data_IF_544182630469
#
_entry.id   IF_544182630469
#
_cell.length_a   1.000
_cell.length_b   1.000
_cell.length_c   1.000
_cell.angle_alpha   90.00
_cell.angle_beta   90.00
_cell.angle_gamma   90.00
#
_symmetry.space_group_name_H-M   'P 1'
#
loop_
_entity.id
_entity.type
_entity.pdbx_description
1 polymer ?
#
# COMPACT_ATOMS: atom_id res chain seq x y z
N UNK A 1 21.21 1.70 -1.47
CA UNK A 1 19.96 1.74 -1.62
C UNK A 1 18.45 1.16 -1.42
N UNK A 2 17.87 1.94 -0.65
CA UNK A 2 16.43 1.27 0.22
C UNK A 2 15.64 1.57 -0.48
N UNK A 3 14.85 0.21 -0.95
CA UNK A 3 13.07 0.24 -1.30
C UNK A 3 12.05 0.50 -0.56
N UNK A 4 11.45 1.15 0.01
CA UNK A 4 10.21 0.62 0.47
C UNK A 4 9.09 -0.14 -0.55
N UNK A 5 8.75 -1.39 -0.03
CA UNK A 5 8.25 -2.21 -1.16
C UNK A 5 6.18 -2.48 -0.63
N UNK A 6 5.26 -1.49 -1.05
CA UNK A 6 4.52 -1.57 0.19
C UNK A 6 3.00 -1.90 -0.83
N UNK A 7 2.26 -2.33 -0.44
CA UNK A 7 0.92 -2.99 -0.53
C UNK A 7 -0.13 -2.40 0.36
N UNK A 8 -1.30 -2.20 0.11
CA UNK A 8 -2.16 -1.59 0.88
C UNK A 8 -3.21 -2.21 0.12
N UNK A 9 -4.69 -2.18 1.35
CA UNK A 9 -5.89 -2.35 0.62
C UNK A 9 -7.14 -1.29 1.31
N UNK A 10 -7.71 -1.10 0.63
CA UNK A 10 -8.47 0.63 1.39
C UNK A 10 -10.21 -0.22 1.45
N UNK A 11 -10.89 1.10 1.94
CA UNK A 11 -11.90 1.07 2.26
C UNK A 11 -13.44 1.05 0.66
N UNK A 12 -12.73 1.14 0.19
CA UNK A 12 -13.11 1.21 -1.53
C UNK A 12 -14.39 2.99 -1.39
N UNK A 13 -15.20 3.02 -1.92
CA UNK A 13 -16.21 4.18 -2.26
C UNK A 13 -15.86 5.16 -3.07
N UNK A 14 -15.80 6.59 -2.64
CA UNK A 14 -15.47 7.80 -3.73
C UNK A 14 -14.01 7.88 -3.67
N UNK A 15 -13.71 8.04 -4.83
CA UNK A 15 -12.39 8.81 -5.09
C UNK A 15 -11.80 10.14 -4.12
N UNK A 16 -10.70 9.67 -3.75
CA UNK A 16 -10.09 10.92 -2.69
C UNK A 16 -10.83 10.72 -1.03
N UNK A 17 -11.29 9.66 -0.91
CA UNK A 17 -12.19 9.65 0.12
C UNK A 17 -12.07 7.87 0.81
N UNK A 18 -11.18 7.15 0.13
CA UNK A 18 -10.75 6.12 0.15
C UNK A 18 -9.73 5.85 1.99
N UNK A 19 -9.94 5.23 3.05
CA UNK A 19 -9.11 5.11 3.66
C UNK A 19 -8.58 4.04 3.61
N UNK A 20 -7.25 3.58 4.22
CA UNK A 20 -6.35 2.45 4.78
C UNK A 20 -7.08 1.58 5.48
N UNK A 21 -7.30 -0.04 5.32
CA UNK A 21 -7.49 -0.36 5.67
C UNK A 21 -6.86 -2.21 5.90
N UNK A 22 -5.39 -1.82 4.88
CA UNK A 22 -4.59 -2.92 5.56
C UNK A 22 -3.27 -2.37 4.72
N UNK A 23 -2.19 -2.10 6.01
CA UNK A 23 -0.87 -2.47 5.26
C UNK A 23 -0.01 -2.91 5.26
N UNK A 24 1.41 -3.32 4.37
CA UNK A 24 2.39 -3.79 4.42
C UNK A 24 3.29 -3.28 4.21
N UNK A 25 4.39 -3.16 4.23
CA UNK A 25 5.45 -2.10 4.22
C UNK A 25 6.88 -3.01 4.25
N UNK A 26 7.80 -4.02 3.12
CA UNK A 26 8.95 -4.34 3.29
C UNK A 26 9.87 -3.10 3.48
N UNK A 27 10.76 -3.72 4.14
CA UNK A 27 12.21 -2.72 3.17
C UNK A 27 13.53 -3.17 2.98
N UNK A 28 13.40 -3.32 1.98
CA UNK A 28 14.47 -4.02 1.13
C UNK A 28 15.84 -3.00 1.17
N UNK A 29 17.25 -4.05 1.78
CA UNK A 29 18.39 -3.30 1.09
C UNK A 29 19.39 -4.20 0.87
N UNK A 30 20.05 -3.93 -0.24
CA UNK A 30 21.13 -5.04 -0.90
C UNK A 30 20.20 -6.71 -1.12
N UNK A 31 18.86 -6.42 -1.68
CA UNK A 31 18.23 -7.64 -2.09
C UNK A 31 17.71 -8.30 -0.55
N UNK A 32 17.82 -8.13 0.38
CA UNK A 32 17.08 -8.41 1.85
C UNK A 32 16.23 -7.22 2.60
N UNK A 33 15.80 -8.34 3.47
CA UNK A 33 14.35 -7.73 4.12
C UNK A 33 14.70 -6.96 5.39
N UNK A 34 14.85 -5.70 5.71
CA UNK A 34 15.71 -5.08 6.94
C UNK A 34 15.19 -4.69 7.69
N UNK A 35 13.48 -4.05 7.26
CA UNK A 35 12.62 -3.83 8.05
C UNK A 35 11.27 -4.22 7.74
N UNK A 36 9.99 -4.07 8.26
CA UNK A 36 8.85 -4.38 7.95
C UNK A 36 7.45 -3.92 9.14
N UNK A 37 6.66 -3.63 8.60
CA UNK A 37 5.50 -3.04 8.86
C UNK A 37 4.08 -3.69 8.49
N UNK A 38 3.54 -4.54 8.69
CA UNK A 38 2.36 -5.09 8.42
C UNK A 38 1.53 -4.98 9.61
N UNK A 39 0.37 -4.95 9.26
CA UNK A 39 -0.80 -4.04 9.94
C UNK A 39 -2.78 -4.44 9.22
N UNK A 40 -3.58 -4.37 9.78
CA UNK A 40 -4.69 -3.75 9.54
C UNK A 40 -4.98 -2.60 10.22
N UNK A 41 -5.59 -1.61 9.84
CA UNK A 41 -5.39 -0.33 9.98
C UNK A 41 -7.29 0.35 10.36
N UNK A 42 -7.76 0.76 11.09
CA UNK A 42 -8.97 0.85 11.07
C UNK A 42 -9.77 2.38 10.88
N UNK A 43 -10.49 2.34 9.84
CA UNK A 43 -10.92 3.32 8.96
C UNK A 43 -11.45 4.78 9.17
N UNK A 44 -12.23 3.89 10.23
CA UNK A 44 -13.18 4.88 11.14
C UNK A 44 -14.35 5.05 10.27
N UNK A 45 -14.47 4.85 9.05
CA UNK A 45 -15.52 4.41 8.52
C UNK A 45 -15.78 3.41 7.93
N UNK A 46 -17.17 2.90 7.41
CA UNK A 46 -17.55 1.71 6.58
C UNK A 46 -16.57 0.83 5.70
N UNK A 47 -16.43 0.26 5.45
CA UNK A 47 -15.70 -0.81 4.06
C UNK A 47 -16.63 -0.86 2.88
N UNK A 48 -16.77 -0.86 1.83
CA UNK A 48 -17.59 -1.42 0.46
C UNK A 48 -17.55 -2.43 0.77
N UNK A 49 -18.78 -3.29 0.93
CA UNK A 49 -18.83 -4.42 0.96
C UNK A 49 -17.96 -5.46 -0.10
N UNK A 50 -17.94 -4.69 -1.48
CA UNK A 50 -17.44 -5.04 -2.94
C UNK A 50 -16.13 -5.41 -2.28
N UNK A 51 -15.23 -4.42 -1.46
CA UNK A 51 -13.86 -4.92 -0.92
C UNK A 51 -13.53 -5.52 -0.21
N UNK A 52 -14.75 -5.91 0.98
CA UNK A 52 -15.03 -7.13 2.04
C UNK A 52 -15.20 -8.18 1.61
N UNK A 53 -15.77 -8.69 -0.06
CA UNK A 53 -16.67 -9.97 -0.59
C UNK A 53 -14.44 -10.06 -1.76
N UNK A 54 -13.64 -9.01 -1.49
CA UNK A 54 -12.52 -9.37 -2.63
C UNK A 54 -11.17 -9.56 -1.70
N UNK A 55 -11.26 -8.72 -0.55
CA UNK A 55 -9.95 -8.99 0.65
C UNK A 55 -10.20 -10.07 1.71
N UNK A 56 -11.29 -10.14 1.92
CA UNK A 56 -11.81 -10.66 3.33
C UNK A 56 -11.95 -9.99 4.76
N UNK A 57 -11.16 -8.95 4.70
CA UNK A 57 -11.50 -8.16 5.26
C UNK A 57 -12.92 -7.43 6.16
N UNK A 58 -13.33 -7.35 6.99
CA UNK A 58 -14.58 -7.20 7.56
C UNK A 58 -14.67 -5.76 8.08
N UNK A 59 -15.75 -4.67 8.42
CA UNK A 59 -15.43 -4.18 9.26
C UNK A 59 -15.39 -4.54 11.21
N UNK A 60 -15.90 -5.64 11.41
CA UNK A 60 -15.44 -6.10 13.02
C UNK A 60 -13.98 -6.48 12.89
N UNK A 61 -13.24 -6.90 11.86
CA UNK A 61 -11.91 -7.15 12.05
C UNK A 61 -10.80 -5.86 12.57
N UNK A 62 -11.48 -4.67 11.43
CA UNK A 62 -10.97 -2.99 11.89
C UNK A 62 -11.15 -2.64 12.70
N UNK A 63 -12.21 -3.26 13.41
CA UNK A 63 -12.93 -2.09 14.47
C UNK A 63 -11.80 -1.88 15.57
N UNK A 64 -11.03 -3.09 15.91
CA UNK A 64 -9.88 -2.78 16.71
C UNK A 64 -8.24 -3.02 16.29
N UNK A 65 -8.99 -2.49 15.58
CA UNK A 65 -6.79 -2.04 14.55
C UNK A 65 -6.27 -0.98 15.15
N UNK A 66 -5.20 -0.54 14.86
CA UNK A 66 -4.83 0.88 15.04
C UNK A 66 -5.46 1.54 14.04
N UNK A 67 -5.31 3.01 14.47
CA UNK A 67 -5.96 3.84 13.07
C UNK A 67 -4.87 4.03 12.89
N UNK A 68 -5.02 5.09 11.75
CA UNK A 68 -3.59 5.32 10.50
C UNK A 68 -3.38 6.90 11.35
N UNK A 69 -3.24 6.92 12.08
CA UNK A 69 -2.54 8.67 12.74
C UNK A 69 -1.52 7.51 14.24
N UNK A 70 -1.84 6.45 14.47
CA UNK A 70 -0.93 5.40 15.67
C UNK A 70 -0.14 4.53 15.04
N UNK A 71 -0.28 4.77 13.74
CA UNK A 71 0.97 3.87 13.02
C UNK A 71 1.87 5.19 11.79
N UNK A 72 1.50 6.13 11.98
CA UNK A 72 1.65 7.44 11.18
C UNK A 72 3.39 7.40 11.20
N UNK A 73 3.92 7.38 12.48
CA UNK A 73 5.38 7.78 12.92
C UNK A 73 6.18 7.18 12.45
N UNK A 74 5.91 5.55 12.77
CA UNK A 74 6.40 4.07 12.29
C UNK A 74 5.97 4.25 10.77
N UNK A 75 5.39 4.72 10.39
CA UNK A 75 6.00 4.73 8.52
C UNK A 75 6.28 5.40 7.61
N UNK A 76 6.33 6.66 8.67
CA UNK A 76 7.34 7.78 8.35
C UNK A 76 8.79 7.46 8.36
N UNK A 77 9.11 7.01 9.52
CA UNK A 77 10.83 6.18 10.01
C UNK A 77 10.99 4.86 8.90
N UNK A 78 10.09 4.00 9.19
CA UNK A 78 10.42 2.80 8.31
C UNK A 78 10.56 3.17 6.58
N UNK A 79 10.28 4.34 6.12
CA UNK A 79 10.10 4.75 4.46
C UNK A 79 11.46 5.97 4.61
N UNK A 80 11.95 6.45 5.42
CA UNK A 80 12.65 7.10 5.55
C UNK A 80 13.91 6.99 4.71
N UNK A 81 14.64 7.46 3.89
CA UNK A 81 15.48 7.75 2.89
C UNK A 81 15.31 6.37 2.08
N UNK A 82 14.38 6.08 1.84
CA UNK A 82 13.72 5.02 0.47
C UNK A 82 12.70 5.07 0.04
N UNK A 83 13.02 4.55 -1.28
CA UNK A 83 12.21 4.77 -2.80
C UNK A 83 11.19 4.08 -2.27
N UNK A 84 9.93 4.97 -2.31
CA UNK A 84 8.61 3.87 -2.66
C UNK A 84 8.17 3.40 -3.63
N UNK A 85 8.06 2.10 -3.14
CA UNK A 85 7.72 0.82 -4.41
C UNK A 85 6.46 0.30 -4.51
N UNK A 86 5.59 0.16 -5.80
CA UNK A 86 4.43 0.15 -5.34
C UNK A 86 4.07 -0.76 -6.79
N UNK A 87 2.82 -1.72 -6.85
CA UNK A 87 2.22 -2.16 -8.01
C UNK A 87 1.10 -1.39 -8.48
N UNK A 88 1.09 -0.53 -9.05
CA UNK A 88 0.19 0.33 -9.63
C UNK A 88 0.53 1.89 -8.70
N UNK A 89 1.42 2.56 -8.47
CA UNK A 89 2.15 3.63 -7.90
C UNK A 89 1.24 4.81 -7.53
N UNK A 90 0.32 4.99 -8.47
CA UNK A 90 -0.25 6.21 -8.73
C UNK A 90 -1.52 6.02 -7.47
N UNK A 91 -1.94 5.05 -7.30
CA UNK A 91 -3.10 3.99 -6.58
C UNK A 91 -2.35 4.68 -4.73
N UNK A 92 -1.44 3.63 -4.43
CA UNK A 92 -1.16 3.16 -3.29
C UNK A 92 -0.60 4.75 -2.77
N UNK A 93 0.44 5.23 -3.52
CA UNK A 93 0.87 6.35 -2.98
C UNK A 93 0.14 7.48 -2.62
N UNK A 94 -0.69 7.50 -3.83
CA UNK A 94 -2.16 8.93 -3.64
C UNK A 94 -2.54 8.53 -1.98
N UNK A 95 -3.03 7.57 -2.07
CA UNK A 95 -3.41 7.53 -0.68
C UNK A 95 -3.23 7.39 0.42
N UNK A 96 -1.47 6.91 0.41
CA UNK A 96 -0.51 7.79 1.47
C UNK A 96 -0.67 9.17 1.89
N UNK A 97 -0.42 9.72 0.16
CA UNK A 97 -0.21 11.42 0.78
C UNK A 97 -1.66 11.67 1.64
N UNK A 98 -2.87 11.18 1.37
CA UNK A 98 -4.22 11.64 1.37
C UNK A 98 -4.45 11.63 3.04
N UNK A 99 -3.38 9.80 3.08
CA UNK A 99 -4.59 9.49 4.86
C UNK A 99 -2.56 10.76 5.44
N UNK A 100 -2.05 11.46 5.01
CA UNK A 100 -0.95 12.08 5.67
C UNK A 100 -1.72 13.98 5.63
N UNK A 101 -2.10 13.69 4.57
CA UNK A 101 -2.48 15.34 4.26
C UNK A 101 -3.77 15.37 5.47
N UNK A 102 -4.61 14.37 5.61
CA UNK A 102 -5.76 14.27 6.69
C UNK A 102 -4.82 14.71 8.64
N UNK A 103 -3.60 14.55 8.44
CA UNK A 103 -3.46 14.72 9.80
C UNK A 103 -2.15 16.59 9.53
N UNK A 104 -2.46 16.76 8.77
CA UNK A 104 -1.71 18.09 8.30
C UNK A 104 -0.08 17.95 7.94
N UNK A 105 0.66 16.57 7.54
CA UNK A 105 1.63 15.96 7.35
C UNK A 105 1.95 16.18 5.69
N UNK A 106 3.27 16.47 5.11
CA UNK A 106 3.14 16.47 3.96
C UNK A 106 4.26 15.43 3.47
N UNK A 107 3.95 14.31 2.70
CA UNK A 107 4.34 13.08 2.94
C UNK A 107 4.80 13.12 1.30
N UNK A 108 6.42 12.77 1.10
CA UNK A 108 7.19 12.55 0.11
C UNK A 108 8.26 11.74 -0.23
N UNK A 109 8.08 11.15 -1.67
CA UNK A 109 8.75 9.97 -1.10
C UNK A 109 9.47 10.10 -2.43
N UNK A 110 10.75 9.27 -2.97
CA UNK A 110 11.12 8.96 -4.54
C UNK A 110 10.25 7.39 -4.89
N UNK A 111 9.22 7.81 -6.05
CA UNK A 111 8.26 6.42 -6.27
C UNK A 111 9.07 5.33 -7.25
N UNK A 112 8.79 4.16 -7.73
CA UNK A 112 8.62 3.53 -8.37
C UNK A 112 7.85 2.57 -8.72
N UNK A 113 7.24 2.22 -9.89
CA UNK A 113 5.86 1.40 -10.15
C UNK A 113 6.63 0.51 -11.29
N UNK A 114 5.63 -0.74 -10.47
CA UNK A 114 6.43 -2.09 -10.59
C UNK A 114 5.95 -2.85 -12.23
N UNK A 115 5.01 -2.17 -12.66
CA UNK A 115 3.99 -2.38 -13.74
C UNK A 115 4.92 -2.21 -14.85
N UNK A 116 5.81 -1.02 -15.24
CA UNK A 116 6.77 -0.68 -16.02
C UNK A 116 7.64 -1.42 -16.57
N UNK A 117 8.32 -1.92 -15.61
CA UNK A 117 9.17 -3.29 -15.44
C UNK A 117 8.66 -4.53 -16.16
N UNK A 118 7.07 -4.80 -15.45
CA UNK A 118 6.43 -6.25 -15.94
C UNK A 118 6.53 -5.97 -17.40
N UNK A 119 5.97 -4.63 -17.53
CA UNK A 119 5.66 -4.58 -19.50
C UNK A 119 7.13 -4.65 -20.19
N UNK A 120 8.39 -4.35 -19.47
CA UNK A 120 9.61 -4.32 -20.55
C UNK A 120 9.97 -5.49 -20.22
N UNK A 121 9.63 -6.63 -19.35
CA UNK A 121 10.53 -8.14 -18.98
C UNK A 121 9.69 -8.77 -19.82
N UNK A 122 8.24 -8.62 -19.68
CA UNK A 122 7.41 -9.53 -20.10
C UNK A 122 6.58 -8.71 -20.50
N UNK A 123 7.04 -8.34 -22.26
CA UNK A 123 5.77 -7.45 -23.23
C UNK A 123 4.97 -8.47 -23.88
N UNK A 124 4.90 -9.89 -23.48
CA UNK A 124 4.03 -10.67 -24.28
C UNK A 124 2.39 -10.66 -23.57
N UNK A 125 2.85 -10.24 -22.58
CA UNK A 125 1.70 -10.61 -21.40
C UNK A 125 0.41 -9.37 -21.63
N UNK A 126 -0.72 -9.79 -21.97
CA UNK A 126 -2.07 -8.82 -21.73
C UNK A 126 -2.10 -8.03 -20.87
N UNK A 127 -2.28 -8.51 -19.73
CA UNK A 127 -2.26 -7.95 -18.50
C UNK A 127 -1.39 -7.48 -17.66
N UNK A 128 -0.94 -6.90 -16.37
CA UNK A 128 0.24 -6.43 -15.01
C UNK A 128 -0.28 -6.39 -14.03
N UNK A 129 -2.06 -6.84 -13.67
CA UNK A 129 -2.08 -6.49 -12.16
C UNK A 129 -1.95 -7.56 -11.69
N UNK A 130 -1.31 -7.29 -10.32
CA UNK A 130 -0.31 -8.03 -9.08
C UNK A 130 -0.80 -8.86 -8.87
N UNK A 131 -2.10 -9.89 -9.10
CA UNK A 131 -2.46 -11.40 -9.00
C UNK A 131 -1.95 -11.87 -10.48
N UNK A 132 -1.80 -11.14 -11.41
CA UNK A 132 -1.46 -12.10 -12.76
C UNK A 132 0.01 -12.33 -12.89
N UNK A 133 0.57 -11.15 -12.24
CA UNK A 133 2.31 -11.60 -12.07
C UNK A 133 2.70 -12.22 -10.90
N UNK A 134 2.11 -12.24 -9.88
CA UNK A 134 1.93 -13.22 -8.91
C UNK A 134 1.68 -14.79 -9.25
N UNK A 135 0.92 -15.13 -10.82
CA UNK A 135 0.51 -16.20 -10.52
C UNK A 135 1.47 -16.79 -11.72
N UNK A 136 2.10 -16.12 -12.60
CA UNK A 136 2.99 -16.29 -13.98
C UNK A 136 4.37 -16.44 -13.00
N UNK A 137 4.94 -15.81 -12.18
CA UNK A 137 6.22 -15.30 -11.45
C UNK A 137 6.33 -16.64 -10.11
N UNK A 138 5.19 -17.10 -10.13
CA UNK A 138 4.56 -18.14 -8.49
C UNK A 138 5.01 -17.75 -7.43
#
# INVERSE_FOLDING_TARGET
MKFAVVDIECTGGTFGAERIIDVAIFVLENGEVVDQLVSLVNPEKGIDPYVTKLTGITNKMVRTAPKFYELAKRVVKITEDCTFVAHNISFDYRVFQQEFESMGFDYHRATLDTIPYCERIFPEWEKYGLKRVSKELG
#
